data_IF_556287695516
#
_entry.id   IF_556287695516
#
_cell.length_a   1.000
_cell.length_b   1.000
_cell.length_c   1.000
_cell.angle_alpha   90.00
_cell.angle_beta   90.00
_cell.angle_gamma   90.00
#
_symmetry.space_group_name_H-M   'P 1'
#
loop_
_entity.id
_entity.type
_entity.pdbx_description
1 polymer ?
#
# COMPACT_ATOMS: atom_id res chain seq x y z
N UNK A 1 8.31 27.31 20.25
CA UNK A 1 7.34 25.96 20.03
C UNK A 1 7.56 25.76 18.49
N UNK A 2 8.39 24.36 18.17
CA UNK A 2 9.09 24.29 17.42
C UNK A 2 8.02 23.00 16.38
N UNK A 3 7.36 23.69 15.13
CA UNK A 3 6.52 23.36 14.40
C UNK A 3 7.02 22.06 13.85
N UNK A 4 6.66 20.89 13.91
CA UNK A 4 7.16 19.74 13.68
C UNK A 4 6.99 19.63 11.74
N UNK A 5 8.03 19.07 11.57
CA UNK A 5 8.50 18.91 10.45
C UNK A 5 6.96 18.08 9.25
N UNK A 6 6.32 17.55 10.13
CA UNK A 6 5.08 16.95 9.08
C UNK A 6 4.04 18.39 9.25
N UNK A 7 3.83 19.14 10.46
CA UNK A 7 3.30 20.60 10.53
C UNK A 7 3.58 20.91 9.20
N UNK A 8 4.40 21.52 9.22
CA UNK A 8 5.17 22.12 7.84
C UNK A 8 4.64 21.36 6.39
N UNK A 9 4.87 20.20 6.30
CA UNK A 9 4.81 19.51 5.00
C UNK A 9 2.60 19.62 4.38
N UNK A 10 2.10 19.07 6.21
CA UNK A 10 0.31 19.66 5.82
C UNK A 10 0.53 21.00 5.84
N UNK A 11 1.18 21.96 6.13
CA UNK A 11 0.88 23.34 5.71
C UNK A 11 1.07 23.71 4.12
N UNK A 12 2.21 23.25 3.94
CA UNK A 12 2.30 23.05 2.62
C UNK A 12 1.45 22.42 1.29
N UNK A 13 1.32 21.64 1.88
CA UNK A 13 -0.13 21.20 1.44
C UNK A 13 -1.46 21.59 1.17
N UNK A 14 -1.71 22.33 2.19
CA UNK A 14 -3.05 23.35 2.50
C UNK A 14 -3.01 24.37 1.49
N UNK A 15 -1.40 25.11 1.64
CA UNK A 15 -1.53 26.22 0.78
C UNK A 15 -0.99 26.46 -1.03
N UNK A 16 -0.95 24.97 -1.53
CA UNK A 16 -0.93 24.80 -3.06
C UNK A 16 -2.32 24.60 -3.21
N UNK A 17 -3.60 24.67 -2.11
CA UNK A 17 -4.89 24.99 -3.12
C UNK A 17 -5.73 23.79 -3.58
N UNK A 18 -5.37 22.49 -3.67
CA UNK A 18 -5.94 21.21 -3.96
C UNK A 18 -5.69 20.08 -2.81
N UNK A 19 -6.51 19.86 -2.27
CA UNK A 19 -6.55 18.43 -1.21
C UNK A 19 -6.44 17.62 -1.93
N UNK A 20 -5.21 16.73 -2.66
CA UNK A 20 -4.64 15.75 -3.38
C UNK A 20 -5.50 14.77 -3.28
N UNK A 21 -6.70 14.61 -4.14
CA UNK A 21 -7.78 13.85 -4.30
C UNK A 21 -7.27 12.66 -4.65
N UNK A 22 -6.92 11.52 -3.61
CA UNK A 22 -6.36 9.95 -3.93
C UNK A 22 -7.63 9.15 -3.73
N UNK A 23 -8.52 9.18 -3.53
CA UNK A 23 -10.01 8.71 -3.43
C UNK A 23 -10.13 8.85 -4.93
N UNK A 24 -10.50 9.50 -6.04
CA UNK A 24 -10.62 9.69 -7.28
C UNK A 24 -10.06 8.77 -7.98
N UNK A 25 -8.52 9.15 -7.41
CA UNK A 25 -7.67 8.30 -8.40
C UNK A 25 -7.96 6.64 -7.63
N UNK A 26 -8.04 6.19 -6.64
CA UNK A 26 -8.60 4.58 -6.63
C UNK A 26 -9.93 4.79 -7.16
N UNK A 27 -10.76 5.26 -7.25
CA UNK A 27 -11.96 4.76 -7.70
C UNK A 27 -11.75 5.20 -9.33
N UNK A 28 -11.28 5.66 -10.07
CA UNK A 28 -10.37 4.99 -11.75
C UNK A 28 -9.97 4.21 -11.84
N UNK A 29 -9.16 3.29 -10.83
CA UNK A 29 -8.53 2.14 -10.75
C UNK A 29 -9.66 1.37 -10.63
N UNK A 30 -10.17 1.23 -9.84
CA UNK A 30 -11.62 -0.09 -9.24
C UNK A 30 -12.70 0.42 -10.46
N UNK A 31 -12.90 1.55 -11.30
CA UNK A 31 -13.72 1.63 -12.30
C UNK A 31 -12.83 0.70 -13.69
N UNK A 32 -12.19 0.53 -13.74
CA UNK A 32 -11.59 0.08 -14.60
C UNK A 32 -10.63 -1.97 -14.34
N UNK A 33 -10.84 -1.89 -12.93
CA UNK A 33 -10.79 -3.37 -12.79
C UNK A 33 -12.04 -4.50 -13.05
N UNK A 34 -11.45 -5.32 -13.63
CA UNK A 34 -12.83 -6.48 -13.66
C UNK A 34 -13.61 -6.95 -12.67
N UNK A 35 -14.64 -7.36 -12.43
CA UNK A 35 -15.49 -7.82 -11.40
C UNK A 35 -14.88 -8.77 -11.02
N UNK A 36 -15.02 -9.24 -9.67
CA UNK A 36 -15.12 -10.44 -9.03
C UNK A 36 -13.22 -10.11 -8.84
N UNK A 37 -12.55 -8.96 -8.85
CA UNK A 37 -11.41 -8.88 -8.71
C UNK A 37 -10.75 -8.25 -7.37
N UNK A 38 -9.81 -8.34 -6.69
CA UNK A 38 -8.79 -7.26 -6.12
C UNK A 38 -7.22 -6.90 -6.88
N UNK A 39 -7.02 -5.95 -5.93
CA UNK A 39 -6.20 -5.36 -6.76
C UNK A 39 -5.09 -4.89 -4.90
N UNK A 40 -3.51 -5.50 -4.59
CA UNK A 40 -2.94 -5.59 -3.81
C UNK A 40 -1.39 -4.68 -4.01
N UNK A 41 -1.64 -3.58 -3.67
CA UNK A 41 -0.35 -3.00 -3.45
C UNK A 41 0.71 -2.58 -2.34
N UNK A 42 1.75 -2.96 -2.37
CA UNK A 42 2.71 -3.22 -1.57
C UNK A 42 3.97 -1.37 -1.64
N UNK A 43 3.75 -1.06 -0.38
CA UNK A 43 4.45 0.38 -0.52
C UNK A 43 6.17 -0.37 -0.68
N UNK A 44 6.48 -1.52 -0.37
CA UNK A 44 7.82 -1.90 -0.14
C UNK A 44 8.31 -2.25 1.28
N UNK A 45 9.62 -2.58 1.11
CA UNK A 45 10.34 -3.10 2.33
C UNK A 45 11.60 -1.95 2.51
N UNK A 46 12.14 -2.03 3.39
CA UNK A 46 13.70 -0.61 3.83
C UNK A 46 15.10 -2.46 3.44
N UNK A 47 15.36 -2.24 2.82
CA UNK A 47 16.75 -2.46 2.59
C UNK A 47 17.65 -2.43 3.51
N UNK A 48 18.24 -3.37 3.67
CA UNK A 48 19.45 -3.62 4.30
C UNK A 48 20.76 -3.46 3.68
N UNK A 49 21.26 -2.57 4.00
CA UNK A 49 22.96 -1.79 3.27
C UNK A 49 24.27 -2.67 3.50
N UNK A 50 24.05 -3.42 4.80
CA UNK A 50 25.08 -3.95 5.66
C UNK A 50 24.25 -4.64 6.77
N UNK A 51 25.27 -5.34 7.93
CA UNK A 51 24.71 -6.42 8.55
C UNK A 51 23.73 -5.52 9.76
N UNK A 52 23.89 -4.63 9.85
CA UNK A 52 22.93 -3.95 11.28
C UNK A 52 22.66 -2.69 10.51
N UNK A 53 22.50 -2.16 8.98
CA UNK A 53 22.09 -0.68 8.24
C UNK A 53 20.99 -1.16 7.66
N UNK A 54 20.54 0.05 7.75
CA UNK A 54 18.87 0.34 7.26
C UNK A 54 19.19 1.17 6.46
N UNK A 55 19.07 1.39 5.18
CA UNK A 55 18.94 2.71 3.78
C UNK A 55 17.60 3.12 4.69
N UNK A 56 18.13 4.20 5.35
CA UNK A 56 16.72 5.35 6.18
C UNK A 56 16.37 6.51 4.81
N UNK A 57 17.36 6.24 3.88
CA UNK A 57 16.99 7.54 2.50
C UNK A 57 16.92 6.90 1.25
N UNK A 58 16.25 5.37 1.42
CA UNK A 58 16.21 5.17 0.03
C UNK A 58 14.42 4.47 0.56
N UNK A 59 13.84 4.21 2.14
CA UNK A 59 12.59 4.05 2.49
C UNK A 59 11.55 4.95 1.92
N UNK A 60 11.53 4.84 0.05
CA UNK A 60 10.65 5.84 0.15
C UNK A 60 8.89 4.68 -0.39
N UNK A 61 7.93 5.00 -0.39
CA UNK A 61 7.16 3.76 -0.83
C UNK A 61 7.03 3.40 -2.26
N UNK A 62 6.61 2.73 -2.76
CA UNK A 62 6.54 2.28 -4.06
C UNK A 62 5.69 3.95 -4.77
N UNK A 63 6.12 4.50 -5.86
CA UNK A 63 5.25 5.65 -6.84
C UNK A 63 3.76 5.48 -6.67
N UNK A 64 3.16 3.82 -7.34
CA UNK A 64 2.05 3.87 -7.26
C UNK A 64 1.11 3.79 -6.19
N UNK A 65 1.74 3.07 -5.21
CA UNK A 65 1.52 3.21 -3.54
C UNK A 65 0.70 4.55 -3.30
N UNK A 66 2.40 5.32 -3.11
CA UNK A 66 2.39 6.92 -3.04
C UNK A 66 0.96 7.43 -3.99
N UNK A 67 0.92 7.43 -4.92
CA UNK A 67 -0.14 7.98 -5.98
C UNK A 67 -1.38 7.89 -5.22
N UNK A 68 -2.05 6.76 -4.72
CA UNK A 68 -2.97 5.92 -4.61
C UNK A 68 -3.17 6.89 -3.18
N UNK A 69 -2.22 6.63 -2.26
CA UNK A 69 -2.84 6.81 -1.04
C UNK A 69 -2.15 8.24 -0.45
N UNK A 70 -1.12 8.74 -0.84
CA UNK A 70 -0.52 10.05 0.02
C UNK A 70 1.08 9.49 0.48
N UNK A 71 1.09 8.48 1.04
CA UNK A 71 1.60 7.47 1.84
C UNK A 71 3.13 7.32 1.48
N UNK A 72 4.07 7.92 2.39
CA UNK A 72 5.07 7.32 1.93
C UNK A 72 6.17 6.66 2.46
N UNK A 73 5.83 5.68 3.37
CA UNK A 73 5.87 4.99 4.24
C UNK A 73 6.60 3.82 3.98
N UNK A 74 7.46 2.58 3.82
CA UNK A 74 7.56 1.48 3.82
C UNK A 74 6.39 0.63 4.80
N UNK A 75 6.43 -0.83 4.38
CA UNK A 75 5.69 -1.74 4.88
C UNK A 75 4.34 -1.63 4.89
N UNK A 76 3.95 -0.98 4.14
CA UNK A 76 2.12 -0.57 4.21
C UNK A 76 1.88 -1.45 2.92
N UNK A 77 0.42 -1.75 2.88
CA UNK A 77 -0.14 -2.52 2.00
C UNK A 77 -1.54 -1.89 1.54
N UNK A 78 -2.10 -1.81 0.29
CA UNK A 78 -3.29 -1.14 -0.49
C UNK A 78 -3.95 -2.01 -0.47
N UNK A 79 -4.86 -2.56 -0.58
CA UNK A 79 -6.38 -3.63 -1.06
C UNK A 79 -7.36 -2.61 -1.42
N UNK A 80 -7.76 -2.90 -2.61
CA UNK A 80 -8.88 -2.88 -2.86
C UNK A 80 -9.72 -3.71 -3.32
N UNK A 81 -11.08 -4.02 -3.34
CA UNK A 81 -11.48 -5.49 -3.51
C UNK A 81 -12.82 -4.80 -3.79
N UNK A 82 -13.75 -5.22 -5.47
CA UNK A 82 -14.17 -5.28 -6.73
C UNK A 82 -14.89 -6.63 -6.37
N UNK A 83 -14.74 -7.21 -4.89
CA UNK A 83 -15.61 -8.36 -5.24
C UNK A 83 -17.13 -8.51 -4.50
N UNK A 84 -17.42 -6.95 -3.90
CA UNK A 84 -18.13 -6.62 -2.80
C UNK A 84 -18.82 -5.51 -3.03
N UNK A 85 -20.35 -5.05 -3.01
CA UNK A 85 -20.44 -3.79 -3.58
C UNK A 85 -21.19 -2.70 -2.52
N UNK A 86 -20.74 -1.59 -2.08
CA UNK A 86 -19.67 -0.65 -2.69
C UNK A 86 -18.86 -1.41 -2.88
N UNK A 87 -17.65 -1.24 -3.52
CA UNK A 87 -16.12 -1.99 -3.74
C UNK A 87 -15.89 -0.91 -2.46
N UNK A 88 -14.93 -2.11 -1.71
CA UNK A 88 -13.92 -1.20 -0.65
C UNK A 88 -12.67 -1.27 -0.39
N UNK A 89 -12.12 -0.34 0.09
CA UNK A 89 -10.44 0.13 0.02
C UNK A 89 -10.32 0.23 1.41
N UNK A 90 -8.99 -0.65 1.53
CA UNK A 90 -8.69 -1.14 2.80
C UNK A 90 -7.11 -0.58 3.11
N UNK A 91 -6.22 -0.48 3.91
CA UNK A 91 -5.32 0.00 4.11
C UNK A 91 -4.67 -0.44 5.15
N UNK A 92 -3.26 -1.42 5.36
CA UNK A 92 -2.38 -1.93 6.22
C UNK A 92 -1.50 -1.06 6.83
N UNK A 93 -1.25 -1.10 7.72
CA UNK A 93 0.15 -0.08 8.71
C UNK A 93 0.74 -0.99 9.41
N UNK A 94 1.99 -0.42 9.88
CA UNK A 94 2.38 -1.22 11.28
C UNK A 94 2.26 -0.60 12.32
N UNK A 95 2.21 -1.14 12.97
CA UNK A 95 1.77 -0.84 14.40
C UNK A 95 3.17 0.01 15.48
N UNK A 96 2.81 1.33 15.77
CA UNK A 96 3.33 2.03 16.40
C UNK A 96 4.25 1.11 17.72
N UNK A 97 5.86 1.33 17.91
CA UNK A 97 6.43 0.70 19.07
C UNK A 97 7.05 1.72 19.54
N UNK A 98 6.32 2.21 20.38
CA UNK A 98 7.26 3.90 21.33
C UNK A 98 8.74 3.41 21.64
N UNK A 99 9.17 2.30 21.78
CA UNK A 99 10.91 1.82 21.82
C UNK A 99 10.82 1.67 20.47
N UNK A 100 10.85 1.04 19.83
CA UNK A 100 11.77 1.26 18.23
C UNK A 100 11.18 2.42 17.49
N UNK A 101 10.17 3.21 17.64
CA UNK A 101 10.48 4.38 17.16
C UNK A 101 11.89 5.62 17.47
N UNK A 102 12.67 5.02 18.68
CA UNK A 102 13.37 5.57 18.93
C UNK A 102 14.46 5.01 17.68
N UNK A 103 14.68 4.44 16.87
CA UNK A 103 15.64 3.68 16.43
C UNK A 103 15.86 4.03 14.69
N UNK A 104 13.80 3.82 14.59
CA UNK A 104 13.56 3.70 13.54
C UNK A 104 12.90 4.96 12.59
N UNK A 105 12.60 5.76 13.67
CA UNK A 105 11.72 6.81 13.45
C UNK A 105 10.43 6.65 13.73
N UNK A 106 8.99 7.95 13.89
CA UNK A 106 7.78 7.53 14.25
C UNK A 106 6.93 7.14 12.82
N UNK A 107 6.28 6.29 13.48
CA UNK A 107 5.51 5.69 12.35
C UNK A 107 4.12 6.57 12.45
N UNK A 108 3.99 6.03 11.49
CA UNK A 108 2.16 6.74 10.93
C UNK A 108 0.79 6.07 11.80
N UNK A 109 0.33 7.05 12.21
CA UNK A 109 -0.78 6.47 13.45
C UNK A 109 -2.22 6.29 11.97
N UNK A 110 -3.10 5.20 12.62
CA UNK A 110 -4.46 5.20 11.71
C UNK A 110 -5.06 6.56 11.60
N UNK A 111 -5.10 7.71 12.55
CA UNK A 111 -5.84 8.83 12.62
C UNK A 111 -5.04 9.89 11.00
N UNK A 112 -3.90 9.53 11.42
CA UNK A 112 -2.95 10.57 10.33
C UNK A 112 -3.07 9.50 8.95
N UNK A 113 -2.99 8.18 8.84
CA UNK A 113 -3.21 7.44 7.25
C UNK A 113 -4.37 7.77 7.09
N UNK A 114 -5.51 7.97 7.69
CA UNK A 114 -6.81 8.47 7.24
C UNK A 114 -6.86 9.98 6.81
N UNK A 115 -6.04 10.55 7.80
CA UNK A 115 -6.30 12.02 6.96
C UNK A 115 -5.80 11.85 5.60
N UNK A 116 -4.98 11.71 5.45
CA UNK A 116 -4.24 11.75 4.73
C UNK A 116 -4.12 11.32 3.30
N UNK A 117 -4.51 10.08 3.36
CA UNK A 117 -4.72 8.81 2.15
C UNK A 117 -6.87 9.07 1.72
N UNK A 118 -7.42 9.63 3.17
CA UNK A 118 -8.84 9.15 3.05
C UNK A 118 -9.65 7.76 3.04
N UNK A 119 -8.90 7.08 3.56
CA UNK A 119 -9.37 5.69 3.67
C UNK A 119 -9.74 5.48 5.14
N UNK A 120 -10.66 5.35 5.68
CA UNK A 120 -11.43 4.89 6.60
C UNK A 120 -11.49 3.78 6.86
N UNK A 121 -11.00 2.42 6.24
CA UNK A 121 -11.09 1.09 6.81
C UNK A 121 -9.47 1.10 7.06
N UNK A 122 -8.93 1.26 8.23
CA UNK A 122 -7.35 0.68 8.50
C UNK A 122 -7.06 -0.45 9.16
N UNK A 123 -6.37 -1.01 8.93
CA UNK A 123 -5.86 -2.27 9.99
C UNK A 123 -4.31 -2.50 9.85
N UNK A 124 -4.16 -3.14 11.09
CA UNK A 124 -1.94 -3.05 11.12
C UNK A 124 -1.96 -4.70 9.84
N UNK A 125 -0.85 -4.45 9.97
CA UNK A 125 -0.36 -5.44 8.83
C UNK A 125 -0.12 -6.68 9.02
N UNK A 126 -0.39 -7.09 10.42
CA UNK A 126 -0.31 -8.35 10.85
C UNK A 126 -1.55 -8.75 10.90
N UNK A 127 -2.58 -8.09 10.31
CA UNK A 127 -3.84 -8.78 9.91
C UNK A 127 -4.15 -8.89 8.60
N UNK A 128 -3.17 -8.79 7.67
CA UNK A 128 -2.98 -9.00 6.46
C UNK A 128 -3.73 -9.98 5.60
N UNK A 129 -2.35 -11.36 6.13
CA UNK A 129 -3.19 -12.39 5.79
C UNK A 129 -4.72 -12.97 6.48
N UNK A 130 -4.85 -12.87 7.34
CA UNK A 130 -6.34 -13.09 7.77
C UNK A 130 -7.25 -12.61 7.14
N UNK A 131 -7.19 -11.60 6.62
CA UNK A 131 -8.20 -10.58 5.64
C UNK A 131 -8.30 -11.25 4.44
N UNK A 132 -6.88 -11.26 3.71
CA UNK A 132 -6.81 -11.83 2.20
C UNK A 132 -7.63 -13.15 2.50
N UNK A 133 -7.40 -14.21 3.32
CA UNK A 133 -7.48 -15.69 3.61
C UNK A 133 -9.64 -15.29 3.63
N UNK A 134 -10.09 -14.34 4.95
CA UNK A 134 -11.50 -14.60 4.91
C UNK A 134 -12.37 -13.60 3.43
N UNK A 135 -11.13 -12.87 2.60
CA UNK A 135 -11.86 -12.37 1.15
C UNK A 135 -11.66 -13.55 0.30
N UNK A 136 -10.71 -14.27 0.36
CA UNK A 136 -10.33 -15.53 -0.69
C UNK A 136 -11.49 -16.49 -0.59
N UNK A 137 -11.78 -16.72 0.91
CA UNK A 137 -12.72 -18.22 0.95
C UNK A 137 -14.23 -17.41 1.03
N UNK A 138 -14.72 -16.39 0.14
CA UNK A 138 -15.70 -15.96 -0.38
C UNK A 138 -15.96 -16.86 -1.92
N UNK A 139 -14.75 -17.51 -2.51
CA UNK A 139 -14.67 -17.74 -3.57
C UNK A 139 -15.49 -17.15 -4.58
N UNK A 140 -15.43 -15.54 -4.90
CA UNK A 140 -15.88 -15.03 -5.82
C UNK A 140 -14.19 -14.60 -6.21
N UNK A 141 -13.19 -14.63 -5.89
CA UNK A 141 -12.41 -13.59 -6.48
C UNK A 141 -11.48 -14.40 -7.95
N UNK A 142 -11.34 -14.15 -9.03
CA UNK A 142 -11.14 -14.27 -10.19
C UNK A 142 -9.70 -13.70 -10.64
N UNK A 143 -9.58 -12.36 -9.96
CA UNK A 143 -8.59 -11.84 -10.79
C UNK A 143 -8.09 -11.30 -9.13
N UNK A 144 -6.34 -11.32 -9.48
CA UNK A 144 -5.82 -10.23 -8.68
C UNK A 144 -4.34 -9.25 -9.27
N UNK A 145 -4.87 -8.01 -9.12
CA UNK A 145 -4.16 -6.94 -9.36
C UNK A 145 -2.64 -6.70 -8.65
N UNK A 146 -1.79 -6.98 -9.04
CA UNK A 146 0.25 -6.70 -8.50
C UNK A 146 0.36 -5.45 -9.61
N UNK A 147 1.62 -4.58 -8.65
CA UNK A 147 2.32 -3.56 -9.37
C UNK A 147 3.25 -4.33 -10.05
N UNK A 148 3.51 -5.13 -10.85
CA UNK A 148 4.91 -6.40 -11.33
C UNK A 148 5.22 -5.61 -12.51
N UNK A 149 4.81 -4.74 -13.16
CA UNK A 149 5.48 -3.52 -14.27
C UNK A 149 6.94 -3.32 -13.99
N UNK A 150 7.87 -3.50 -14.84
CA UNK A 150 9.05 -2.90 -14.71
C UNK A 150 9.52 -2.52 -16.06
N UNK A 151 9.67 -1.72 -16.08
CA UNK A 151 10.35 -0.97 -17.28
C UNK A 151 12.11 -2.07 -17.96
N UNK A 152 12.60 -2.16 -17.24
CA UNK A 152 13.77 -2.39 -17.17
C UNK A 152 14.20 -4.09 -16.76
N UNK A 153 14.88 -4.96 -16.74
CA UNK A 153 14.71 -6.38 -16.47
C UNK A 153 15.90 -5.42 -15.31
N UNK A 154 15.69 -6.16 -13.88
CA UNK A 154 16.42 -6.35 -12.82
C UNK A 154 16.95 -7.03 -12.27
N UNK A 155 18.13 -7.83 -12.08
CA UNK A 155 18.40 -8.93 -10.95
C UNK A 155 17.99 -9.25 -9.98
N UNK A 156 17.50 -8.04 -9.08
CA UNK A 156 16.58 -8.47 -7.70
C UNK A 156 15.27 -8.11 -8.26
N UNK A 157 14.58 -8.77 -7.37
CA UNK A 157 12.76 -8.84 -7.67
C UNK A 157 12.58 -7.89 -7.03
N UNK A 158 11.69 -6.91 -7.18
CA UNK A 158 10.89 -6.44 -6.53
C UNK A 158 9.59 -6.91 -5.66
N UNK A 159 9.80 -6.27 -4.40
CA UNK A 159 8.72 -6.69 -3.20
C UNK A 159 7.38 -6.95 -3.84
N UNK A 160 6.51 -6.09 -5.26
CA UNK A 160 5.77 -6.76 -5.30
C UNK A 160 5.75 -7.87 -6.31
N UNK A 161 6.60 -8.11 -7.08
CA UNK A 161 7.03 -8.98 -7.71
C UNK A 161 7.08 -10.66 -7.15
N UNK A 162 7.59 -10.30 -5.63
CA UNK A 162 7.68 -11.41 -5.03
C UNK A 162 6.48 -11.42 -4.34
N UNK A 163 5.90 -10.83 -4.14
CA UNK A 163 4.27 -10.91 -3.23
C UNK A 163 3.51 -11.55 -4.22
N UNK A 164 3.51 -11.19 -5.25
CA UNK A 164 2.65 -11.80 -6.69
C UNK A 164 3.00 -12.90 -7.34
N UNK A 165 4.04 -13.51 -6.71
CA UNK A 165 4.41 -15.24 -6.95
C UNK A 165 4.15 -15.74 -5.27
N UNK A 166 4.08 -15.44 -4.89
CA UNK A 166 3.58 -16.40 -3.48
C UNK A 166 2.55 -15.88 -3.38
N UNK A 167 1.04 -15.06 -3.55
CA UNK A 167 -0.31 -15.13 -4.03
C UNK A 167 -0.38 -16.37 -5.23
N UNK A 168 0.27 -16.36 -6.33
CA UNK A 168 0.20 -16.94 -7.09
C UNK A 168 0.36 -19.03 -6.37
N UNK A 169 1.37 -18.80 -5.44
CA UNK A 169 1.52 -20.41 -5.19
C UNK A 169 0.05 -20.40 -3.96
N UNK A 170 -0.22 -19.65 -3.41
CA UNK A 170 -1.27 -19.67 -1.97
C UNK A 170 -2.66 -20.04 -2.71
N UNK A 171 -3.07 -19.14 -4.26
CA UNK A 171 -3.94 -19.59 -4.55
C UNK A 171 -4.40 -19.49 -6.14
N UNK A 172 -3.67 -20.63 -6.22
CA UNK A 172 -3.36 -21.17 -7.71
C UNK A 172 -4.88 -20.87 -8.78
N UNK A 173 -6.04 -20.97 -8.27
CA UNK A 173 -7.34 -20.73 -9.04
C UNK A 173 -7.11 -19.20 -9.50
N UNK A 174 -6.43 -18.38 -8.62
CA UNK A 174 -6.78 -17.13 -8.81
C UNK A 174 -6.05 -16.33 -10.36
N UNK A 175 -6.09 -15.82 -11.49
CA UNK A 175 -5.63 -15.12 -12.24
C UNK A 175 -4.94 -14.17 -11.92
N UNK A 176 -3.17 -13.83 -11.62
CA UNK A 176 -2.83 -12.89 -11.31
C UNK A 176 -2.44 -11.90 -12.85
N UNK A 177 -2.48 -10.68 -12.64
CA UNK A 177 -2.27 -9.52 -13.53
C UNK A 177 -1.25 -8.37 -13.19
N UNK A 178 -1.02 -7.06 -13.90
CA UNK A 178 -0.15 -6.72 -13.53
C UNK A 178 -1.52 -4.90 -13.63
N UNK A 179 -1.26 -4.26 -12.56
CA UNK A 179 -1.99 -3.06 -12.46
C UNK A 179 -1.87 -2.09 -13.61
N UNK A 180 -0.36 -2.18 -13.89
CA UNK A 180 0.00 -1.29 -14.58
C UNK A 180 -0.93 -0.64 -16.04
N UNK A 181 -1.32 -1.62 -16.52
CA UNK A 181 -2.56 -0.98 -17.54
C UNK A 181 -3.84 -0.30 -16.94
N UNK A 182 -4.15 -0.14 -15.65
CA UNK A 182 -5.31 0.43 -14.92
C UNK A 182 -4.52 1.68 -14.72
#
# INVERSE_FOLDING_TARGET
MSVTCFEQALQIMRIRGSKMDFESRRQRILDKMEDNSIAILYSGIEHHVSADEYDLFTAQANRNFFYLTGLRRDNMVLVLDKCVEPAKTMLFIEEADPTMERWYGRKVTMEEAEEISGIDEIEYIYELESTLDRIMTREDVYTAYFDTYRHQKVDLPDYNVVKANEFKTDYPGVAVKNLFPL
#
